data_IF_400180441641
#
_entry.id   IF_400180441641
#
_cell.length_a   1.000
_cell.length_b   1.000
_cell.length_c   1.000
_cell.angle_alpha   90.00
_cell.angle_beta   90.00
_cell.angle_gamma   90.00
#
_symmetry.space_group_name_H-M   'P 1'
#
loop_
_entity.id
_entity.type
_entity.pdbx_description
1 polymer ?
#
# COMPACT_ATOMS: atom_id res chain seq x y z
N UNK A 1 21.74 35.31 15.96
CA UNK A 1 20.69 35.30 15.43
C UNK A 1 20.89 35.25 13.52
N UNK A 2 19.71 34.75 12.63
CA UNK A 2 18.45 34.28 13.77
C UNK A 2 18.06 33.16 13.71
N UNK A 3 17.11 32.24 13.87
CA UNK A 3 16.60 31.01 13.76
C UNK A 3 15.86 31.15 12.41
N UNK A 4 15.83 29.94 11.34
CA UNK A 4 14.85 29.78 10.58
C UNK A 4 14.88 28.40 10.12
N UNK A 5 13.82 27.77 9.99
CA UNK A 5 12.89 26.77 9.48
C UNK A 5 13.58 24.86 9.56
N UNK A 6 13.45 24.88 10.38
CA UNK A 6 12.85 23.17 9.96
C UNK A 6 12.45 22.64 8.75
N UNK A 7 12.81 22.45 8.00
CA UNK A 7 12.17 21.31 6.86
C UNK A 7 12.12 19.90 7.23
N UNK A 8 10.91 19.61 7.78
CA UNK A 8 10.88 18.49 8.43
C UNK A 8 10.02 17.76 6.58
N UNK A 9 10.90 17.78 6.22
CA UNK A 9 10.60 16.83 4.81
C UNK A 9 10.79 15.24 5.17
N UNK A 10 10.60 14.61 6.32
CA UNK A 10 11.10 13.20 6.11
C UNK A 10 9.53 12.62 5.64
N UNK A 11 9.35 12.46 4.23
CA UNK A 11 7.78 11.85 4.09
C UNK A 11 8.40 11.73 2.29
N UNK A 12 9.01 12.74 1.39
CA UNK A 12 9.26 12.10 -0.05
C UNK A 12 10.15 11.75 -0.45
N UNK A 13 11.64 11.51 0.58
CA UNK A 13 13.23 11.24 -0.29
C UNK A 13 12.76 9.50 -0.27
N UNK A 14 12.72 8.82 -1.19
CA UNK A 14 13.32 7.68 -1.65
C UNK A 14 12.85 6.58 -1.38
N UNK A 15 11.17 6.53 -1.44
CA UNK A 15 10.58 5.57 -1.28
C UNK A 15 10.39 4.48 -2.84
N UNK A 16 11.77 4.44 -3.71
CA UNK A 16 12.14 4.46 -4.85
C UNK A 16 12.15 2.85 -5.06
N UNK A 17 12.44 2.28 -3.74
CA UNK A 17 13.08 1.05 -3.51
C UNK A 17 12.15 0.46 -2.83
N UNK A 18 10.88 1.25 -2.07
CA UNK A 18 10.28 0.30 -1.36
C UNK A 18 8.88 -0.52 -2.01
N UNK A 19 8.98 -1.49 -2.43
CA UNK A 19 7.81 -2.46 -2.99
C UNK A 19 6.64 -2.46 -2.37
N UNK A 20 6.67 -2.08 -1.42
CA UNK A 20 4.78 -1.69 -0.24
C UNK A 20 4.66 -0.66 -0.18
N UNK A 21 3.31 -0.61 -0.50
CA UNK A 21 2.57 0.47 -1.17
C UNK A 21 1.35 0.45 0.29
N UNK A 22 0.63 1.69 0.88
CA UNK A 22 -0.73 1.83 1.60
C UNK A 22 -1.61 1.98 0.87
N UNK A 23 -2.73 1.63 0.90
CA UNK A 23 -3.74 1.82 0.18
C UNK A 23 -5.13 2.23 0.86
N UNK A 24 -5.52 3.13 0.67
CA UNK A 24 -6.69 3.91 1.44
C UNK A 24 -7.97 4.12 0.80
N UNK A 25 -9.39 4.42 1.14
CA UNK A 25 -10.80 4.09 0.66
C UNK A 25 -10.87 3.00 -0.02
N UNK A 26 -10.27 2.01 0.59
CA UNK A 26 -11.07 0.69 -0.21
C UNK A 26 -12.73 0.59 0.36
N UNK A 27 -13.35 0.00 -0.63
CA UNK A 27 -15.01 -0.58 -0.04
C UNK A 27 -14.95 -1.37 0.94
N UNK A 28 -15.66 -1.19 1.98
CA UNK A 28 -16.23 -2.43 3.01
C UNK A 28 -16.20 -3.45 3.37
N UNK A 29 -16.24 -4.24 1.70
CA UNK A 29 -15.85 -5.88 1.90
C UNK A 29 -14.83 -6.06 1.17
N UNK A 30 -13.93 -5.36 0.88
CA UNK A 30 -12.50 -5.86 0.42
C UNK A 30 -11.81 -6.98 1.02
N UNK A 31 -11.22 -8.02 -0.03
CA UNK A 31 -10.44 -8.97 0.57
C UNK A 31 -9.23 -8.80 -0.02
N UNK A 32 -8.40 -9.92 0.73
CA UNK A 32 -6.73 -10.04 0.32
C UNK A 32 -6.67 -10.52 -1.01
N UNK A 33 -7.51 -11.27 -1.55
CA UNK A 33 -7.60 -11.68 -2.55
C UNK A 33 -8.10 -10.89 -3.77
N UNK A 34 -9.14 -9.49 -3.21
CA UNK A 34 -9.76 -9.26 -4.44
C UNK A 34 -8.62 -8.06 -4.82
N UNK A 35 -8.13 -7.30 -3.26
CA UNK A 35 -6.96 -6.22 -3.58
C UNK A 35 -5.71 -7.10 -4.03
N UNK A 36 -5.78 -8.45 -4.28
CA UNK A 36 -4.03 -9.00 -5.28
C UNK A 36 -4.75 -9.13 -6.81
N UNK A 37 -5.94 -9.89 -6.68
CA UNK A 37 -6.11 -9.73 -7.85
C UNK A 37 -6.27 -8.39 -8.72
N UNK A 38 -6.64 -6.99 -8.18
CA UNK A 38 -6.59 -5.92 -8.45
C UNK A 38 -5.28 -4.86 -8.80
N UNK A 39 -4.29 -5.39 -8.26
CA UNK A 39 -3.03 -5.01 -8.07
C UNK A 39 -1.95 -5.61 -8.74
N UNK A 40 -2.17 -7.28 -8.52
CA UNK A 40 -1.40 -7.82 -9.77
C UNK A 40 -1.36 -7.62 -11.11
N UNK A 41 -2.66 -6.60 -11.31
CA UNK A 41 -2.28 -5.97 -13.20
C UNK A 41 -1.38 -4.80 -13.48
N UNK A 42 -1.20 -4.62 -12.18
CA UNK A 42 0.03 -3.62 -12.40
C UNK A 42 1.55 -3.96 -12.53
N UNK A 43 1.44 -4.88 -11.43
CA UNK A 43 2.95 -5.98 -11.42
C UNK A 43 2.85 -6.83 -10.24
N UNK A 44 4.26 -7.61 -9.79
CA UNK A 44 3.57 -9.14 -9.10
C UNK A 44 3.56 -8.94 -8.06
N UNK A 45 2.59 -9.00 -7.13
CA UNK A 45 2.31 -8.99 -5.91
C UNK A 45 3.25 -10.20 -5.18
N UNK A 46 4.09 -9.75 -4.13
CA UNK A 46 4.29 -10.95 -3.57
C UNK A 46 3.78 -11.65 -2.57
N UNK A 47 4.15 -13.01 -2.42
CA UNK A 47 3.50 -14.09 -2.05
C UNK A 47 3.97 -14.67 -1.24
N UNK A 48 3.41 -14.57 0.07
CA UNK A 48 3.69 -15.31 0.93
C UNK A 48 4.18 -16.91 1.17
N UNK A 49 4.86 -17.67 0.72
CA UNK A 49 5.73 -18.76 0.56
C UNK A 49 5.10 -19.65 1.83
N UNK A 50 4.78 -19.22 2.78
CA UNK A 50 4.37 -20.55 4.06
C UNK A 50 2.61 -20.49 3.99
N UNK A 51 1.62 -19.65 3.45
CA UNK A 51 0.41 -19.80 3.34
C UNK A 51 0.08 -19.62 1.72
N UNK A 52 1.06 -19.32 0.96
CA UNK A 52 0.56 -19.29 -0.80
C UNK A 52 -0.43 -18.18 -0.79
N UNK A 53 -0.34 -17.40 0.08
CA UNK A 53 -1.44 -15.85 -0.31
C UNK A 53 -0.60 -14.43 0.06
N UNK A 54 -1.47 -13.68 -1.54
CA UNK A 54 -0.23 -12.27 -1.17
C UNK A 54 -0.20 -11.71 -0.03
N UNK A 55 1.01 -11.06 -0.16
CA UNK A 55 1.27 -10.18 1.58
C UNK A 55 0.41 -8.81 1.28
N UNK A 56 -0.65 -9.09 1.79
CA UNK A 56 -1.60 -7.75 1.58
C UNK A 56 -2.39 -8.03 2.93
N UNK A 57 -1.95 -6.78 4.17
CA UNK A 57 -2.45 -6.92 5.17
C UNK A 57 -3.73 -5.64 5.21
N UNK A 58 -5.27 -6.52 5.28
CA UNK A 58 -6.24 -5.18 5.25
C UNK A 58 -6.56 -4.42 6.32
N UNK A 59 -6.68 -3.47 7.43
CA UNK A 59 -6.63 -3.12 8.41
C UNK A 59 -8.52 -3.16 8.72
N UNK A 60 -8.55 -3.27 9.52
CA UNK A 60 -10.17 -3.44 10.16
C UNK A 60 -10.40 -2.51 11.03
N UNK A 61 -11.10 -1.86 11.11
CA UNK A 61 -11.69 -1.06 12.88
C UNK A 61 -12.26 -2.00 13.61
N UNK A 62 -11.34 -1.38 14.67
CA UNK A 62 -11.72 -2.75 15.73
C UNK A 62 -12.82 -1.99 16.86
N UNK A 63 -13.35 -0.41 16.64
CA UNK A 63 -14.48 -0.50 17.25
C UNK A 63 -15.44 -0.61 16.52
N UNK A 64 -15.90 -0.39 14.78
CA UNK A 64 -16.88 -0.99 14.33
C UNK A 64 -16.62 -2.36 14.05
N UNK A 65 -16.50 -2.83 13.67
CA UNK A 65 -15.71 -4.58 13.38
C UNK A 65 -15.82 -4.40 11.51
N UNK A 66 -15.77 -3.17 10.74
CA UNK A 66 -15.82 -2.81 9.92
C UNK A 66 -14.39 -3.03 9.11
N UNK A 67 -14.13 -3.26 7.78
CA UNK A 67 -13.11 -2.99 7.03
C UNK A 67 -13.03 -1.42 7.33
N UNK A 68 -11.72 -1.06 7.59
CA UNK A 68 -11.40 0.80 7.42
C UNK A 68 -10.99 1.22 6.00
N UNK A 69 -11.17 0.35 5.27
CA UNK A 69 -11.12 0.45 3.85
C UNK A 69 -9.15 0.99 3.42
N UNK A 70 -8.51 0.77 4.58
CA UNK A 70 -7.21 1.05 4.35
C UNK A 70 -6.51 -0.77 4.08
N UNK A 71 -5.31 -1.33 3.67
CA UNK A 71 -4.82 -1.83 3.39
C UNK A 71 -3.23 -1.82 2.88
N UNK A 72 -2.16 -2.23 2.94
CA UNK A 72 -1.00 -2.79 2.82
C UNK A 72 -0.70 -3.45 1.42
N UNK A 73 -0.37 -3.59 0.65
CA UNK A 73 -0.02 -4.43 -0.51
C UNK A 73 1.52 -4.20 -0.33
N UNK A 74 2.39 -5.36 -0.46
CA UNK A 74 3.38 -5.40 -0.86
C UNK A 74 4.07 -6.24 -2.42
N UNK A 75 4.80 -5.45 -2.97
CA UNK A 75 4.97 -6.39 -4.76
C UNK A 75 6.55 -6.49 -4.40
N UNK A 76 6.50 -7.50 -5.53
CA UNK A 76 7.94 -8.35 -5.74
C UNK A 76 8.82 -7.05 -6.27
N UNK A 77 8.70 -6.69 -7.13
CA UNK A 77 9.45 -5.22 -7.65
C UNK A 77 8.34 -3.64 -7.27
N UNK A 78 9.94 -3.62 -6.63
CA UNK A 78 9.59 -1.48 -6.91
C UNK A 78 9.36 -0.42 -7.08
N UNK A 79 9.13 -0.84 -8.69
CA UNK A 79 8.63 -0.02 -9.81
C UNK A 79 7.19 -0.34 -10.09
N UNK A 80 7.07 -1.76 -9.80
CA UNK A 80 5.51 -2.01 -9.87
C UNK A 80 4.62 -1.32 -8.78
N UNK A 81 5.05 -1.42 -7.51
CA UNK A 81 4.58 -0.29 -6.58
C UNK A 81 4.43 1.11 -6.86
N UNK A 82 5.40 1.38 -7.45
CA UNK A 82 5.45 3.32 -7.79
C UNK A 82 4.21 3.62 -8.62
N UNK A 83 4.29 2.30 -9.81
CA UNK A 83 3.33 2.12 -11.04
C UNK A 83 1.94 1.94 -10.52
N UNK A 84 1.56 1.09 -9.09
CA UNK A 84 0.78 1.58 -8.63
C UNK A 84 0.00 2.41 -7.94
N UNK A 85 0.84 2.99 -7.05
CA UNK A 85 0.84 4.91 -6.58
C UNK A 85 0.52 5.72 -7.40
N UNK A 86 1.00 5.51 -8.85
CA UNK A 86 0.60 6.57 -9.83
C UNK A 86 -0.95 6.58 -10.52
N UNK A 87 -0.93 4.98 -10.87
CA UNK A 87 -2.28 4.39 -10.91
C UNK A 87 -3.58 4.68 -10.54
N UNK A 88 -3.09 4.72 -9.33
CA UNK A 88 -4.21 4.81 -7.72
C UNK A 88 -4.77 6.42 -7.06
N UNK A 89 -3.20 6.98 -6.76
CA UNK A 89 -3.46 8.34 -6.36
C UNK A 89 -4.10 9.12 -7.29
N UNK A 90 -3.95 9.11 -8.59
CA UNK A 90 -4.55 10.30 -9.53
C UNK A 90 -5.92 9.61 -9.85
N UNK A 91 -6.88 9.16 -8.89
CA UNK A 91 -7.58 8.62 -9.63
C UNK A 91 -9.27 9.20 -8.35
#
# INVERSE_FOLDING_TARGET
GPRDQGSRHDSEQDNSDNNTIFVQGLGENVTIESVADYFKQIGIIKTNKKTGQPMINLYTDRETGKLKGEATVSFDDPPSAKAAIDWFDGK
#
